data_IF_152062223844
#
_entry.id   IF_152062223844
#
_cell.length_a   1.000
_cell.length_b   1.000
_cell.length_c   1.000
_cell.angle_alpha   90.00
_cell.angle_beta   90.00
_cell.angle_gamma   90.00
#
_symmetry.space_group_name_H-M   'P 1'
#
loop_
_entity.id
_entity.type
_entity.pdbx_description
1 polymer ?
#
# COMPACT_ATOMS: atom_id res chain seq x y z
N UNK A 1 -29.85 -65.07 -2.90
CA UNK A 1 -29.11 -66.47 -2.19
C UNK A 1 -28.24 -65.70 -0.59
N UNK A 2 -28.52 -65.78 0.54
CA UNK A 2 -28.19 -65.88 1.77
C UNK A 2 -26.81 -65.10 1.86
N UNK A 3 -26.93 -64.41 3.34
CA UNK A 3 -27.71 -64.18 4.18
C UNK A 3 -26.42 -63.62 5.17
N UNK A 4 -27.29 -62.53 5.86
CA UNK A 4 -27.19 -61.97 7.27
C UNK A 4 -26.04 -63.09 8.24
N UNK A 5 -25.24 -61.73 9.61
CA UNK A 5 -25.39 -61.85 10.59
C UNK A 5 -25.15 -60.84 11.31
N UNK A 6 -26.05 -60.34 11.92
CA UNK A 6 -26.00 -59.77 13.22
C UNK A 6 -25.18 -60.19 14.81
N UNK A 7 -24.29 -59.30 15.17
CA UNK A 7 -24.22 -59.38 17.02
C UNK A 7 -23.73 -58.10 17.25
N UNK A 8 -23.36 -57.56 18.20
CA UNK A 8 -24.30 -57.33 19.89
C UNK A 8 -23.20 -57.73 20.61
N UNK A 9 -23.40 -56.56 21.69
CA UNK A 9 -23.15 -56.68 23.00
C UNK A 9 -21.19 -56.36 23.46
N UNK A 10 -21.14 -55.73 24.63
CA UNK A 10 -21.76 -54.82 25.48
C UNK A 10 -21.04 -54.28 26.38
N UNK A 11 -21.78 -53.25 27.68
CA UNK A 11 -21.00 -52.32 28.27
C UNK A 11 -20.30 -53.33 28.91
N UNK A 12 -19.46 -52.63 29.79
CA UNK A 12 -19.08 -52.68 31.78
C UNK A 12 -18.04 -51.46 31.83
N UNK A 13 -18.55 -50.70 33.33
CA UNK A 13 -17.65 -49.74 33.65
C UNK A 13 -17.35 -50.75 35.01
N UNK A 14 -16.09 -50.26 35.57
CA UNK A 14 -15.47 -50.64 36.76
C UNK A 14 -14.67 -49.10 37.45
N UNK A 15 -15.24 -48.23 38.06
CA UNK A 15 -14.40 -47.77 39.16
C UNK A 15 -13.58 -48.46 39.69
N UNK A 16 -12.42 -47.70 40.53
CA UNK A 16 -11.53 -48.09 41.61
C UNK A 16 -10.71 -46.94 42.25
N UNK A 17 -10.99 -46.35 43.21
CA UNK A 17 -10.11 -45.68 43.88
C UNK A 17 -9.16 -46.23 44.29
N UNK A 18 -7.83 -45.74 45.09
CA UNK A 18 -6.73 -46.25 45.36
C UNK A 18 -5.84 -44.92 45.94
N UNK A 19 -6.16 -44.54 47.11
CA UNK A 19 -4.76 -43.51 47.91
C UNK A 19 -3.87 -44.07 48.22
N UNK A 20 -2.25 -43.17 48.50
CA UNK A 20 -1.76 -43.82 48.68
C UNK A 20 -0.75 -42.37 48.99
N UNK A 21 -0.64 -42.33 50.30
CA UNK A 21 0.21 -41.01 50.59
C UNK A 21 1.23 -41.79 50.95
N UNK A 22 2.71 -40.41 50.44
CA UNK A 22 3.93 -40.69 50.33
C UNK A 22 4.50 -39.41 49.80
N UNK A 23 5.03 -38.21 51.00
CA UNK A 23 6.15 -37.66 51.39
C UNK A 23 7.36 -36.94 49.95
N UNK A 24 7.18 -36.07 50.25
CA UNK A 24 8.23 -35.00 50.46
C UNK A 24 9.56 -35.05 49.00
N UNK A 25 9.25 -33.90 48.04
CA UNK A 25 10.09 -33.06 46.97
C UNK A 25 9.70 -32.33 46.88
N UNK A 26 10.75 -30.88 47.60
CA UNK A 26 10.57 -29.45 46.93
C UNK A 26 10.80 -29.30 45.30
N UNK A 27 9.73 -29.12 44.54
CA UNK A 27 10.14 -28.78 42.75
C UNK A 27 9.99 -27.48 42.90
N UNK A 28 10.55 -26.48 42.33
CA UNK A 28 10.47 -25.24 42.06
C UNK A 28 9.47 -25.20 40.84
N UNK A 29 8.36 -24.27 41.78
CA UNK A 29 7.11 -24.06 40.81
C UNK A 29 7.37 -23.25 39.82
N UNK A 30 7.60 -23.81 38.38
CA UNK A 30 7.65 -23.38 36.93
C UNK A 30 6.08 -22.59 37.17
N UNK A 31 6.42 -20.95 36.84
CA UNK A 31 5.64 -20.38 36.82
C UNK A 31 4.34 -20.52 35.47
N UNK A 32 3.23 -20.24 35.52
CA UNK A 32 2.45 -20.52 34.33
C UNK A 32 3.34 -19.91 33.18
N UNK A 33 3.41 -20.83 32.07
CA UNK A 33 4.01 -20.28 30.78
C UNK A 33 2.95 -19.75 30.33
N UNK A 34 3.66 -18.09 30.13
CA UNK A 34 3.21 -17.18 29.24
C UNK A 34 2.63 -17.82 28.10
N UNK A 35 1.17 -18.06 27.48
CA UNK A 35 1.15 -18.09 26.39
C UNK A 35 1.30 -17.16 25.43
N UNK A 36 1.76 -17.24 24.18
CA UNK A 36 1.70 -16.10 23.59
C UNK A 36 -0.02 -15.63 23.31
N UNK A 37 0.35 -14.06 23.93
CA UNK A 37 -0.72 -13.30 23.45
C UNK A 37 -1.50 -13.11 21.79
N UNK A 38 -2.06 -13.83 21.79
CA UNK A 38 -3.39 -14.07 20.18
C UNK A 38 -3.37 -12.21 20.17
N UNK A 39 -2.80 -12.23 19.26
CA UNK A 39 -2.85 -10.62 19.05
C UNK A 39 -5.03 -10.47 18.80
N UNK A 40 -4.91 -9.51 19.74
CA UNK A 40 -6.60 -9.44 20.05
C UNK A 40 -6.91 -8.60 18.57
N UNK A 41 -7.78 -9.35 17.74
CA UNK A 41 -8.33 -8.46 16.58
C UNK A 41 -8.60 -7.24 17.31
N UNK A 42 -7.85 -5.87 17.21
CA UNK A 42 -8.03 -4.53 17.98
C UNK A 42 -9.55 -4.44 17.15
N UNK A 43 -10.74 -3.67 17.64
CA UNK A 43 -12.01 -4.07 17.18
C UNK A 43 -11.88 -2.73 16.35
N UNK A 44 -12.62 -2.79 15.21
CA UNK A 44 -12.61 -2.28 13.94
C UNK A 44 -13.03 -0.85 14.17
N UNK A 45 -11.94 0.20 14.74
CA UNK A 45 -12.29 1.27 15.12
C UNK A 45 -12.28 1.94 13.51
N UNK A 46 -13.47 2.68 13.29
CA UNK A 46 -13.66 3.69 12.54
C UNK A 46 -12.26 4.49 11.91
N UNK A 47 -11.89 4.82 11.23
CA UNK A 47 -10.14 5.72 10.91
C UNK A 47 -10.70 7.03 11.26
N UNK A 48 -9.83 7.62 11.72
CA UNK A 48 -9.97 9.19 12.68
C UNK A 48 -10.82 10.08 11.21
N UNK A 49 -10.07 9.74 10.23
CA UNK A 49 -10.61 10.75 8.93
C UNK A 49 -11.88 10.28 8.67
N UNK A 50 -12.10 9.38 8.64
CA UNK A 50 -14.23 9.04 8.39
C UNK A 50 -14.67 9.50 9.86
N UNK A 51 -14.41 9.01 10.79
CA UNK A 51 -15.25 9.65 11.94
C UNK A 51 -15.35 11.21 11.91
N UNK A 52 -14.52 12.07 11.92
CA UNK A 52 -14.69 13.31 11.84
C UNK A 52 -14.98 13.59 10.40
N UNK A 53 -15.30 13.26 9.42
CA UNK A 53 -15.70 13.48 8.21
C UNK A 53 -15.32 14.41 7.73
N UNK A 54 -13.23 14.22 7.62
CA UNK A 54 -12.16 15.06 7.21
C UNK A 54 -12.21 14.62 5.28
N UNK A 55 -12.29 13.39 5.11
CA UNK A 55 -12.54 13.16 3.73
C UNK A 55 -13.29 12.25 3.31
N UNK A 56 -13.62 12.16 2.45
CA UNK A 56 -14.39 11.04 1.43
C UNK A 56 -13.41 10.21 0.65
N UNK A 57 -14.01 8.85 0.25
CA UNK A 57 -13.75 8.39 -1.10
C UNK A 57 -13.56 9.07 -2.35
N UNK A 58 -12.43 8.78 -2.83
CA UNK A 58 -12.89 9.70 -4.53
C UNK A 58 -13.32 8.86 -5.29
N UNK A 59 -13.25 6.97 -5.34
CA UNK A 59 -13.79 6.47 -6.34
C UNK A 59 -15.35 5.73 -5.80
N UNK A 60 -15.98 5.31 -6.13
CA UNK A 60 -17.23 4.66 -6.41
C UNK A 60 -16.71 3.48 -5.96
N UNK A 61 -17.29 3.14 -4.59
CA UNK A 61 -17.44 1.24 -4.00
C UNK A 61 -18.07 1.03 -4.47
N UNK A 62 -17.62 -0.33 -5.04
CA UNK A 62 -18.35 -1.68 -5.54
C UNK A 62 -18.22 -3.21 -4.79
N UNK A 63 -19.06 -3.32 -3.88
CA UNK A 63 -18.56 -4.87 -2.83
C UNK A 63 -18.66 -5.75 -3.85
N UNK A 64 -17.29 -6.36 -3.24
CA UNK A 64 -16.85 -7.25 -4.03
C UNK A 64 -15.65 -7.34 -4.82
N UNK A 65 -15.54 -6.10 -5.17
CA UNK A 65 -13.99 -5.03 -6.53
C UNK A 65 -13.09 -4.86 -5.68
N UNK A 66 -12.30 -4.90 -6.39
CA UNK A 66 -11.55 -3.86 -5.80
C UNK A 66 -11.39 -2.12 -5.86
N UNK A 67 -11.24 -1.33 -5.13
CA UNK A 67 -11.50 -0.42 -5.26
C UNK A 67 -9.60 0.75 -5.12
N UNK A 68 -10.04 1.92 -5.42
CA UNK A 68 -8.84 2.89 -5.26
C UNK A 68 -9.00 3.20 -3.43
N UNK A 69 -7.72 3.87 -3.26
CA UNK A 69 -7.63 4.54 -1.51
C UNK A 69 -7.26 5.54 -1.96
N UNK A 70 -7.80 7.10 -2.89
CA UNK A 70 -7.13 8.12 -2.79
C UNK A 70 -8.88 8.44 -2.00
N UNK A 71 -8.84 9.87 -0.99
CA UNK A 71 -9.41 10.36 -0.60
C UNK A 71 -9.55 11.59 -0.67
N UNK A 72 -10.46 12.29 -0.80
CA UNK A 72 -10.57 14.08 -1.35
C UNK A 72 -10.99 14.77 -0.02
N UNK A 73 -10.47 15.33 0.78
CA UNK A 73 -10.39 16.24 1.69
C UNK A 73 -11.95 16.70 1.44
N UNK A 74 -12.39 16.78 2.68
CA UNK A 74 -13.73 17.65 2.94
C UNK A 74 -13.81 19.09 3.38
N UNK A 75 -13.20 18.57 4.97
CA UNK A 75 -12.75 20.01 5.67
C UNK A 75 -11.44 20.57 5.21
N UNK A 76 -11.74 21.99 5.20
CA UNK A 76 -10.95 22.52 4.62
C UNK A 76 -9.95 22.60 3.16
N UNK A 77 -11.00 22.24 2.58
CA UNK A 77 -11.15 22.04 1.16
C UNK A 77 -11.81 23.13 0.71
N UNK A 78 -11.02 24.81 1.08
CA UNK A 78 -11.59 25.97 0.03
C UNK A 78 -12.00 25.65 -1.02
N UNK A 79 -13.37 26.25 -1.82
CA UNK A 79 -12.88 25.68 -2.91
C UNK A 79 -12.09 26.51 -3.83
N UNK A 80 -10.95 27.60 -3.37
CA UNK A 80 -9.65 27.96 -3.96
C UNK A 80 -8.45 27.90 -3.12
N UNK A 81 -8.47 26.67 -3.20
CA UNK A 81 -6.91 26.38 -3.59
C UNK A 81 -6.25 27.56 -3.63
N UNK A 82 -5.52 28.64 -3.30
CA UNK A 82 -4.84 30.11 -4.15
C UNK A 82 -3.75 29.02 -4.69
N UNK A 83 -3.62 28.79 -6.01
CA UNK A 83 -2.43 28.39 -6.53
C UNK A 83 -2.19 26.77 -5.62
N UNK A 84 -1.08 26.23 -5.91
CA UNK A 84 -0.35 25.08 -5.58
C UNK A 84 -0.62 24.92 -3.78
N UNK A 85 -1.46 25.59 -2.90
CA UNK A 85 -1.60 25.37 -1.49
C UNK A 85 -2.59 24.57 -0.82
N UNK A 86 -2.80 23.54 -1.98
CA UNK A 86 -4.19 22.36 -1.33
C UNK A 86 -3.46 21.62 -0.46
N UNK A 87 -2.02 20.97 -0.33
CA UNK A 87 -1.05 19.92 0.34
C UNK A 87 -0.03 20.51 -0.07
N UNK A 88 0.79 18.97 0.28
CA UNK A 88 2.49 19.32 0.11
C UNK A 88 2.41 19.39 -1.58
N UNK A 89 3.15 20.23 -1.93
CA UNK A 89 3.65 20.49 -2.73
C UNK A 89 5.24 19.39 -3.43
N UNK A 90 5.57 19.05 -4.57
CA UNK A 90 6.75 17.99 -4.82
C UNK A 90 7.92 18.98 -4.18
N UNK A 91 8.35 19.75 -4.52
CA UNK A 91 9.12 20.40 -3.27
C UNK A 91 9.37 20.09 -2.11
N UNK A 92 8.40 19.95 -1.42
CA UNK A 92 8.11 19.12 0.03
C UNK A 92 8.63 17.51 0.00
N UNK A 93 7.87 17.03 -0.91
CA UNK A 93 8.56 15.69 -0.98
C UNK A 93 9.80 15.51 -1.15
N UNK A 94 10.22 16.12 -2.05
CA UNK A 94 11.43 15.76 -2.70
C UNK A 94 12.23 16.06 -1.50
N UNK A 95 12.11 17.08 -0.68
CA UNK A 95 12.85 17.47 0.18
C UNK A 95 12.88 16.92 1.66
N UNK A 96 12.02 16.50 1.88
CA UNK A 96 11.27 15.43 2.95
C UNK A 96 12.30 13.93 2.73
N UNK A 97 11.76 13.55 1.89
CA UNK A 97 12.44 12.25 1.38
C UNK A 97 14.44 12.29 0.77
N UNK A 98 14.56 13.14 0.43
CA UNK A 98 15.83 13.69 -0.03
C UNK A 98 16.65 13.25 -1.05
N UNK A 99 15.19 13.28 -2.68
CA UNK A 99 15.06 12.57 -3.99
C UNK A 99 16.15 13.31 -4.70
N UNK A 100 17.16 12.31 -4.82
CA UNK A 100 17.95 13.16 -6.07
C UNK A 100 16.98 13.31 -7.20
N UNK A 101 16.46 14.77 -7.46
CA UNK A 101 15.19 14.40 -8.98
C UNK A 101 15.87 14.61 -10.18
N UNK A 102 17.26 15.00 -10.19
CA UNK A 102 18.38 14.97 -11.57
C UNK A 102 18.61 13.38 -12.15
N UNK A 103 17.74 12.26 -11.16
CA UNK A 103 17.94 11.39 -11.80
C UNK A 103 16.65 10.33 -12.79
N UNK A 104 16.53 9.46 -12.81
CA UNK A 104 14.73 8.82 -13.14
C UNK A 104 15.01 8.62 -14.76
N UNK A 105 15.76 9.40 -15.85
CA UNK A 105 15.63 9.51 -16.55
C UNK A 105 16.14 8.04 -17.49
N UNK A 106 14.64 7.68 -18.44
CA UNK A 106 15.23 6.01 -19.22
C UNK A 106 14.66 5.37 -18.09
N UNK A 107 14.01 5.29 -16.73
CA UNK A 107 13.03 4.65 -16.00
C UNK A 107 11.61 4.81 -16.50
N UNK A 108 10.98 3.65 -16.45
CA UNK A 108 9.65 3.81 -17.33
C UNK A 108 8.71 3.10 -15.53
N UNK A 109 7.86 4.23 -15.42
CA UNK A 109 7.03 3.86 -13.43
C UNK A 109 5.85 3.59 -14.47
N UNK A 110 5.51 2.56 -14.22
CA UNK A 110 3.48 2.21 -15.07
C UNK A 110 2.86 2.25 -13.95
N UNK A 111 1.42 3.08 -13.66
CA UNK A 111 0.46 3.24 -12.84
C UNK A 111 -0.80 2.23 -14.35
N UNK A 112 -1.19 1.64 -12.86
CA UNK A 112 -2.49 0.83 -13.66
C UNK A 112 -3.80 1.37 -12.80
N UNK A 113 -4.70 1.69 -13.20
CA UNK A 113 -6.12 2.17 -12.61
C UNK A 113 -6.88 1.65 -13.56
N UNK A 114 -8.24 2.13 -12.99
CA UNK A 114 -9.42 1.02 -13.99
C UNK A 114 -10.03 2.63 -14.32
N UNK A 115 -10.45 2.18 -15.71
CA UNK A 115 -11.56 3.01 -16.40
C UNK A 115 -10.77 4.29 -17.18
N UNK A 116 -11.07 5.07 -18.16
CA UNK A 116 -10.78 6.37 -18.60
C UNK A 116 -10.88 7.98 -17.99
N UNK A 117 -9.74 8.27 -17.90
CA UNK A 117 -9.20 9.86 -17.70
C UNK A 117 -8.94 10.16 -18.55
N UNK A 118 -9.84 11.22 -19.91
CA UNK A 118 -9.65 11.79 -20.76
C UNK A 118 -8.53 12.99 -20.62
N UNK A 119 -8.66 13.51 -19.86
CA UNK A 119 -7.97 15.09 -19.26
C UNK A 119 -6.44 14.58 -18.80
N UNK A 120 -5.85 12.59 -18.21
CA UNK A 120 -5.12 12.74 -17.97
C UNK A 120 -3.67 13.53 -18.16
N UNK A 121 -3.53 13.56 -19.34
CA UNK A 121 -2.33 14.16 -19.79
C UNK A 121 -2.61 16.15 -19.77
N UNK A 122 -3.30 16.60 -19.35
CA UNK A 122 -3.49 17.76 -19.76
C UNK A 122 -3.40 18.41 -18.45
N UNK A 123 -4.04 17.58 -17.45
CA UNK A 123 -4.29 17.71 -16.05
C UNK A 123 -2.49 17.51 -15.39
N UNK A 124 -1.68 16.58 -15.86
CA UNK A 124 -0.76 16.64 -15.74
C UNK A 124 0.27 17.80 -15.76
N UNK A 125 -0.03 17.84 -17.39
CA UNK A 125 0.53 19.26 -17.77
C UNK A 125 0.50 20.36 -17.52
N UNK A 126 -0.82 20.61 -16.29
CA UNK A 126 -0.97 21.94 -16.00
C UNK A 126 -0.46 21.77 -14.68
N UNK A 127 -0.70 20.29 -13.72
CA UNK A 127 0.47 20.00 -12.87
C UNK A 127 1.71 20.85 -12.31
N UNK A 128 2.37 19.92 -13.54
CA UNK A 128 3.95 19.99 -14.03
C UNK A 128 4.23 21.98 -14.08
N UNK A 129 3.13 22.20 -14.85
CA UNK A 129 3.51 23.58 -15.18
C UNK A 129 3.55 24.74 -14.02
N UNK A 130 2.95 23.92 -13.11
CA UNK A 130 2.46 24.94 -11.70
C UNK A 130 3.42 24.57 -10.69
N UNK A 131 4.00 23.20 -10.81
CA UNK A 131 5.48 23.02 -9.65
C UNK A 131 6.63 23.26 -10.22
N UNK A 132 6.91 23.48 -11.90
CA UNK A 132 8.16 23.93 -12.32
C UNK A 132 8.67 23.19 -13.24
N UNK A 133 8.19 21.49 -12.98
CA UNK A 133 8.85 20.15 -13.26
C UNK A 133 9.28 20.19 -14.40
N UNK A 134 8.94 21.13 -15.82
CA UNK A 134 9.08 20.58 -16.78
C UNK A 134 8.27 19.66 -17.93
N UNK A 135 8.04 19.37 -19.04
CA UNK A 135 7.84 18.43 -19.82
C UNK A 135 7.87 16.93 -19.53
N UNK A 136 6.29 16.24 -19.55
CA UNK A 136 6.42 14.73 -18.88
C UNK A 136 7.25 13.88 -20.18
N UNK A 137 7.49 12.95 -19.92
CA UNK A 137 7.54 11.79 -20.49
C UNK A 137 6.33 10.83 -20.46
N UNK A 138 5.33 10.54 -21.33
CA UNK A 138 4.09 10.52 -20.51
C UNK A 138 3.28 9.38 -21.72
N UNK A 139 2.84 8.13 -21.15
CA UNK A 139 2.21 7.27 -22.59
C UNK A 139 0.77 6.78 -21.68
N UNK A 140 -0.31 6.84 -22.39
CA UNK A 140 -1.37 6.57 -21.92
C UNK A 140 -1.87 5.16 -22.86
N UNK A 141 -2.06 4.16 -22.06
CA UNK A 141 -2.93 2.40 -22.65
C UNK A 141 -3.50 1.94 -22.26
N UNK A 142 -4.74 1.46 -23.07
CA UNK A 142 -5.73 0.70 -22.50
C UNK A 142 -5.05 -0.64 -22.27
N UNK A 143 -5.59 -1.59 -21.58
CA UNK A 143 -5.15 -3.06 -20.82
C UNK A 143 -4.56 -3.52 -22.06
N UNK A 144 -4.85 -3.14 -23.22
CA UNK A 144 -4.43 -4.36 -24.13
C UNK A 144 -3.29 -3.24 -25.35
N UNK A 145 -2.73 -2.77 -24.36
CA UNK A 145 -1.46 -1.77 -24.84
C UNK A 145 -1.45 -1.31 -26.12
N UNK A 146 -2.89 -0.60 -26.34
CA UNK A 146 -3.07 0.57 -27.77
C UNK A 146 -3.31 1.94 -26.97
N UNK A 147 -2.38 2.86 -27.38
CA UNK A 147 -2.35 3.95 -27.55
C UNK A 147 -4.34 4.93 -28.21
N UNK A 148 -5.22 4.41 -28.17
CA UNK A 148 -6.65 4.37 -28.06
C UNK A 148 -7.32 3.72 -27.67
N UNK A 149 -8.47 3.70 -28.23
CA UNK A 149 -9.53 2.51 -27.58
C UNK A 149 -10.14 2.57 -25.96
N UNK A 150 -9.94 3.70 -25.34
CA UNK A 150 -9.76 3.63 -23.88
C UNK A 150 -11.28 3.32 -23.39
N UNK A 151 -10.88 3.09 -22.17
CA UNK A 151 -12.17 2.41 -21.46
C UNK A 151 -13.09 3.53 -21.56
N UNK A 152 -14.06 3.35 -20.76
CA UNK A 152 -14.97 4.36 -20.20
C UNK A 152 -14.69 4.84 -18.76
N UNK A 153 -15.50 6.13 -18.69
CA UNK A 153 -14.72 6.87 -17.25
C UNK A 153 -15.83 5.77 -16.20
N UNK A 154 -14.93 5.67 -15.31
CA UNK A 154 -15.47 5.15 -14.04
C UNK A 154 -15.52 5.54 -12.65
N UNK A 155 -15.31 6.86 -12.83
CA UNK A 155 -15.24 7.52 -11.84
C UNK A 155 -13.86 7.46 -10.95
N UNK A 156 -12.82 7.03 -11.71
CA UNK A 156 -11.25 6.68 -11.07
C UNK A 156 -10.34 8.07 -11.42
N UNK A 157 -10.80 9.37 -11.93
CA UNK A 157 -10.34 10.61 -12.43
C UNK A 157 -9.27 11.22 -11.67
N UNK A 158 -9.46 11.21 -9.84
CA UNK A 158 -8.56 11.36 -9.22
C UNK A 158 -7.48 10.49 -8.90
N UNK A 159 -7.99 9.41 -8.59
CA UNK A 159 -7.15 8.24 -8.58
C UNK A 159 -6.17 8.32 -9.41
N UNK A 160 -6.23 8.63 -10.72
CA UNK A 160 -5.67 8.43 -12.00
C UNK A 160 -4.30 9.88 -11.98
N UNK A 161 -5.11 11.00 -11.87
CA UNK A 161 -4.52 12.07 -11.62
C UNK A 161 -3.59 12.08 -10.58
N UNK A 162 -3.47 11.84 -9.41
CA UNK A 162 -2.71 11.27 -8.36
C UNK A 162 -1.83 10.66 -8.57
N UNK A 163 -2.46 9.42 -9.30
CA UNK A 163 -0.88 8.88 -9.14
C UNK A 163 0.58 9.18 -10.39
N UNK A 164 -0.15 9.86 -11.41
CA UNK A 164 0.53 10.27 -12.43
C UNK A 164 1.32 11.40 -11.59
N UNK A 165 0.99 12.58 -11.23
CA UNK A 165 1.33 13.35 -10.26
C UNK A 165 2.26 13.27 -9.53
N UNK A 166 2.18 12.13 -8.45
CA UNK A 166 2.73 11.66 -7.39
C UNK A 166 3.92 11.12 -7.94
N UNK A 167 3.95 10.59 -8.88
CA UNK A 167 4.84 9.57 -9.61
C UNK A 167 6.34 10.98 -10.16
N UNK A 168 5.53 11.93 -10.88
CA UNK A 168 5.80 13.25 -11.30
C UNK A 168 6.25 14.13 -10.95
N UNK A 169 5.91 14.00 -9.35
CA UNK A 169 6.29 15.09 -8.07
C UNK A 169 7.76 14.44 -7.77
N UNK A 170 7.49 13.04 -7.36
CA UNK A 170 8.64 12.67 -7.23
C UNK A 170 9.84 11.90 -8.10
N UNK A 171 10.01 11.95 -9.34
CA UNK A 171 10.39 11.61 -10.51
C UNK A 171 10.75 11.88 -11.79
N UNK A 172 10.56 13.45 -11.81
CA UNK A 172 10.53 14.43 -13.03
C UNK A 172 10.91 14.11 -14.06
N UNK A 173 11.74 13.25 -13.89
CA UNK A 173 12.44 12.52 -15.57
C UNK A 173 11.75 11.22 -15.67
N UNK A 174 11.28 10.58 -14.63
CA UNK A 174 10.81 9.28 -15.24
C UNK A 174 10.12 9.38 -16.11
N UNK A 175 10.05 8.26 -17.21
CA UNK A 175 8.85 7.98 -17.89
C UNK A 175 7.51 7.61 -17.54
N UNK A 176 6.66 7.88 -17.71
CA UNK A 176 5.54 7.70 -17.07
C UNK A 176 3.85 6.54 -17.81
N UNK A 177 3.98 5.74 -17.62
CA UNK A 177 2.72 4.90 -18.77
C UNK A 177 1.81 4.99 -17.73
N UNK A 178 0.64 5.04 -18.02
CA UNK A 178 -0.83 5.05 -17.57
C UNK A 178 -1.37 3.61 -18.37
N UNK A 179 -1.32 2.88 -18.01
CA UNK A 179 -2.33 1.31 -18.25
C UNK A 179 -3.51 1.59 -17.70
N UNK A 180 -4.87 1.74 -18.29
CA UNK A 180 -6.01 1.88 -17.95
C UNK A 180 -7.11 0.52 -18.07
N UNK A 181 -7.51 0.15 -16.82
CA UNK A 181 -7.90 -1.18 -17.33
C UNK A 181 -9.41 -1.00 -17.61
N UNK A 182 -10.53 -1.97 -18.75
CA UNK A 182 -11.87 -1.64 -18.72
C UNK A 182 -12.83 -1.33 -17.75
N UNK A 183 -12.23 -1.78 -16.36
CA UNK A 183 -13.10 -1.63 -15.27
C UNK A 183 -12.13 -1.99 -13.77
N UNK A 184 -13.34 -1.43 -13.00
CA UNK A 184 -12.81 -2.23 -11.41
C UNK A 184 -12.66 -4.08 -11.34
N UNK A 185 -12.99 -4.36 -12.22
CA UNK A 185 -12.95 -6.27 -11.94
C UNK A 185 -11.73 -6.19 -12.12
N UNK A 186 -11.13 -7.70 -11.17
CA UNK A 186 -10.03 -8.26 -11.36
C UNK A 186 -9.52 -8.67 -12.34
N UNK A 187 -10.53 -9.24 -13.09
CA UNK A 187 -9.69 -9.37 -14.26
C UNK A 187 -8.77 -8.08 -15.30
N UNK A 188 -9.83 -7.19 -15.61
CA UNK A 188 -9.65 -6.27 -16.26
C UNK A 188 -7.76 -5.70 -15.45
N UNK A 189 -8.12 -5.48 -14.45
CA UNK A 189 -7.32 -4.95 -13.43
C UNK A 189 -5.50 -5.73 -13.86
N UNK A 190 -5.82 -7.00 -13.42
CA UNK A 190 -4.95 -8.22 -13.49
C UNK A 190 -4.68 -7.87 -15.89
N UNK A 191 -5.02 -8.15 -16.71
CA UNK A 191 -4.77 -7.56 -17.55
C UNK A 191 -4.14 -6.78 -17.94
N UNK A 192 -4.53 -5.47 -17.57
CA UNK A 192 -3.79 -3.85 -17.31
C UNK A 192 -1.97 -3.66 -16.38
N UNK A 193 -2.12 -5.06 -15.39
CA UNK A 193 -1.10 -5.05 -14.84
C UNK A 193 0.07 -6.03 -15.33
N UNK A 194 -0.52 -6.92 -16.33
CA UNK A 194 0.15 -8.03 -17.44
C UNK A 194 1.00 -7.22 -18.49
N UNK A 195 -0.04 -6.28 -19.03
CA UNK A 195 0.61 -5.28 -20.20
C UNK A 195 1.21 -3.99 -19.79
N UNK A 196 1.36 -3.74 -18.69
CA UNK A 196 2.17 -2.11 -17.78
C UNK A 196 3.70 -3.52 -18.36
N UNK A 197 3.59 -4.64 -17.78
CA UNK A 197 5.25 -5.14 -17.90
C UNK A 197 5.57 -5.83 -19.58
N UNK A 198 4.48 -5.79 -20.30
CA UNK A 198 4.83 -5.67 -21.74
C UNK A 198 5.44 -4.62 -22.38
N UNK A 199 4.84 -3.84 -21.59
CA UNK A 199 5.10 -2.14 -22.45
C UNK A 199 6.29 -1.65 -21.87
N UNK A 200 7.23 -2.97 -21.11
CA UNK A 200 8.36 -2.82 -20.57
C UNK A 200 8.61 -1.89 -19.42
N UNK A 201 7.84 -1.66 -18.12
CA UNK A 201 7.69 -1.59 -17.15
C UNK A 201 8.53 -2.48 -16.63
N UNK A 202 9.06 -1.88 -15.50
CA UNK A 202 10.28 -2.47 -14.22
C UNK A 202 9.81 -1.85 -12.94
N UNK A 203 8.74 -1.09 -12.71
CA UNK A 203 7.74 -0.50 -11.60
C UNK A 203 7.06 -0.18 -11.93
N UNK A 204 6.00 -0.75 -11.32
CA UNK A 204 4.52 -1.12 -11.62
C UNK A 204 4.00 -0.47 -9.91
N UNK A 205 3.23 0.92 -10.08
CA UNK A 205 2.19 0.92 -8.96
C UNK A 205 1.01 0.68 -8.58
N UNK A 206 0.07 0.51 -7.99
CA UNK A 206 -0.91 0.19 -7.81
C UNK A 206 -1.92 1.15 -6.33
N UNK A 207 -2.88 1.57 -6.73
CA UNK A 207 -2.93 2.88 -5.89
C UNK A 207 -4.38 1.61 -5.31
N UNK A 208 -4.93 0.97 -5.52
CA UNK A 208 -6.23 0.08 -5.52
C UNK A 208 -5.91 -1.39 -4.80
N UNK A 209 -6.92 -1.61 -4.24
CA UNK A 209 -6.94 -2.97 -3.54
C UNK A 209 -8.37 -3.57 -3.09
N UNK A 210 -8.36 -4.74 -2.90
CA UNK A 210 -9.51 -5.06 -2.22
C UNK A 210 -9.74 -5.50 -0.53
N UNK A 211 -10.34 -4.40 0.50
CA UNK A 211 -10.21 -5.22 1.84
C UNK A 211 -10.75 -5.97 2.50
N UNK A 212 -9.79 -6.51 3.08
CA UNK A 212 -9.89 -7.89 4.11
C UNK A 212 -9.86 -9.28 2.49
N UNK A 213 -9.87 -9.03 1.51
CA UNK A 213 -9.49 -9.88 0.83
C UNK A 213 -7.92 -10.62 -0.11
N UNK A 214 -7.63 -11.39 0.26
CA UNK A 214 -6.23 -11.70 -0.27
C UNK A 214 -6.03 -12.29 -1.59
N UNK A 215 -7.52 -12.75 -1.87
CA UNK A 215 -7.42 -13.57 -3.10
C UNK A 215 -8.24 -13.23 -3.99
N UNK A 216 -8.67 -12.38 -4.33
CA UNK A 216 -9.11 -11.15 -4.91
C UNK A 216 -8.48 -11.08 -6.32
N UNK A 217 -7.07 -10.65 -6.49
CA UNK A 217 -6.37 -10.67 -7.71
C UNK A 217 -4.82 -12.17 -7.39
N UNK A 218 -5.06 -12.70 -8.27
CA UNK A 218 -4.10 -13.66 -8.86
C UNK A 218 -2.47 -13.32 -9.03
N UNK A 219 -1.88 -13.81 -7.95
CA UNK A 219 -0.15 -14.00 -7.60
C UNK A 219 0.26 -13.51 -8.53
N UNK A 220 0.31 -14.73 -9.98
CA UNK A 220 1.17 -14.79 -10.79
C UNK A 220 0.92 -13.45 -11.50
N UNK A 221 0.09 -12.36 -11.85
CA UNK A 221 0.50 -11.04 -12.31
C UNK A 221 0.84 -9.98 -11.29
N UNK A 222 1.44 -10.43 -10.52
CA UNK A 222 2.30 -9.80 -9.43
C UNK A 222 3.63 -10.25 -9.31
N UNK A 223 3.94 -10.90 -9.57
CA UNK A 223 5.33 -11.77 -9.27
C UNK A 223 6.49 -12.16 -10.53
N UNK A 224 6.24 -11.05 -11.63
CA UNK A 224 7.39 -10.95 -12.42
C UNK A 224 8.99 -10.95 -12.55
N UNK A 225 9.42 -11.63 -12.48
CA UNK A 225 11.08 -11.59 -12.33
C UNK A 225 11.74 -10.15 -12.87
N UNK A 226 12.31 -9.29 -12.20
CA UNK A 226 12.87 -8.08 -12.54
C UNK A 226 12.05 -7.01 -12.45
N UNK A 227 10.76 -7.05 -12.25
CA UNK A 227 9.65 -5.63 -12.07
C UNK A 227 9.48 -5.72 -10.47
N UNK A 228 9.59 -4.36 -9.96
CA UNK A 228 9.27 -4.24 -8.68
C UNK A 228 7.58 -3.96 -8.82
N UNK A 229 6.82 -4.53 -8.27
CA UNK A 229 5.15 -4.14 -8.08
C UNK A 229 5.18 -3.84 -6.47
N UNK A 230 4.61 -2.24 -6.59
CA UNK A 230 4.12 -1.58 -5.60
C UNK A 230 2.34 -1.55 -5.35
N UNK A 231 2.08 -1.28 -4.18
CA UNK A 231 0.94 -1.03 -3.86
C UNK A 231 0.15 -0.12 -2.92
N UNK A 232 -0.79 0.05 -2.55
CA UNK A 232 -1.08 1.07 -1.08
C UNK A 232 -1.82 -0.05 -0.48
N UNK A 233 -1.34 0.01 0.73
CA UNK A 233 -2.23 -0.79 1.85
C UNK A 233 -3.70 -0.52 2.04
N UNK A 234 -4.51 0.46 1.81
CA UNK A 234 -5.67 1.28 2.03
C UNK A 234 -5.67 1.75 3.27
N UNK A 235 -7.06 2.08 3.31
CA UNK A 235 -7.29 3.59 4.19
C UNK A 235 -7.85 2.95 5.38
N UNK A 236 -8.31 1.77 5.71
CA UNK A 236 -9.44 1.40 6.54
C UNK A 236 -8.51 1.37 7.80
N UNK A 237 -7.52 1.60 7.97
CA UNK A 237 -6.43 1.21 9.12
C UNK A 237 -5.90 -0.18 9.40
N UNK A 238 -5.89 -0.67 10.27
CA UNK A 238 -5.03 -2.38 10.29
C UNK A 238 -5.87 -3.04 10.60
N UNK A 239 -5.39 -4.30 9.73
CA UNK A 239 -6.12 -5.62 9.56
C UNK A 239 -7.30 -5.44 8.65
N UNK A 240 -7.09 -4.30 7.53
CA UNK A 240 -8.32 -4.50 6.86
C UNK A 240 -7.64 -4.19 5.19
N UNK A 241 -6.21 -4.74 5.34
CA UNK A 241 -5.59 -4.63 3.87
C UNK A 241 -5.55 -5.94 3.34
N UNK A 242 -5.53 -6.19 1.84
CA UNK A 242 -6.46 -7.03 0.87
C UNK A 242 -4.86 -7.04 0.02
N UNK A 243 -5.42 -7.99 -0.89
CA UNK A 243 -4.75 -7.77 -2.23
C UNK A 243 -4.50 -6.91 -3.18
N UNK A 244 -3.46 -6.45 -4.09
CA UNK A 244 -2.77 -6.86 -4.25
C UNK A 244 -1.42 -6.53 -3.12
N UNK A 245 -1.69 -5.90 -1.99
CA UNK A 245 -0.45 -5.49 -1.08
C UNK A 245 -0.18 -6.34 -0.29
N UNK A 246 -1.06 -7.49 0.03
CA UNK A 246 -0.91 -8.50 0.67
C UNK A 246 -0.19 -9.59 0.40
N UNK A 247 0.20 -9.28 -1.26
CA UNK A 247 1.23 -10.35 -1.79
C UNK A 247 2.78 -10.36 -1.16
N UNK A 248 3.39 -11.18 -0.88
CA UNK A 248 4.87 -11.64 -0.91
C UNK A 248 5.66 -11.16 -1.67
N UNK A 249 5.25 -11.04 -3.26
CA UNK A 249 5.97 -10.33 -3.97
C UNK A 249 5.56 -8.86 -3.97
N UNK A 250 4.84 -8.19 -3.56
CA UNK A 250 4.77 -6.78 -3.87
C UNK A 250 5.13 -6.44 -2.63
N UNK A 251 5.72 -4.93 -3.02
CA UNK A 251 5.84 -4.05 -1.47
C UNK A 251 4.77 -3.19 -1.20
N UNK A 252 4.50 -3.62 0.35
CA UNK A 252 3.12 -2.61 0.44
C UNK A 252 3.86 -2.03 1.34
N UNK A 253 3.03 -0.41 0.74
CA UNK A 253 3.48 0.63 0.75
C UNK A 253 1.93 1.29 2.01
N UNK A 254 2.29 1.41 3.05
CA UNK A 254 1.48 1.99 4.19
C UNK A 254 1.26 3.78 4.25
N UNK A 255 1.08 4.27 5.18
CA UNK A 255 0.94 5.69 4.95
C UNK A 255 1.63 6.67 6.31
N UNK A 256 2.06 7.61 5.78
CA UNK A 256 2.72 8.52 7.02
C UNK A 256 1.36 9.96 6.77
N UNK A 257 1.62 10.63 8.36
CA UNK A 257 1.54 11.53 8.38
C UNK A 257 2.16 12.88 8.61
N UNK A 258 2.51 13.51 7.48
CA UNK A 258 3.79 14.43 6.96
C UNK A 258 2.90 15.80 7.79
N UNK A 259 3.93 16.33 8.63
CA UNK A 259 4.53 17.67 9.37
C UNK A 259 5.47 18.57 9.12
N UNK A 260 5.36 19.72 9.21
CA UNK A 260 6.22 20.65 8.80
C UNK A 260 6.23 22.00 10.29
N UNK A 261 7.46 22.11 10.85
CA UNK A 261 8.11 23.46 11.20
C UNK A 261 9.12 23.96 10.85
N UNK A 262 8.93 25.26 10.71
CA UNK A 262 9.75 25.78 9.89
C UNK A 262 10.50 25.23 8.56
N UNK A 263 11.73 24.96 8.62
CA UNK A 263 12.31 23.90 7.51
C UNK A 263 12.39 22.43 7.85
N UNK A 264 12.14 22.04 9.50
CA UNK A 264 12.04 20.82 9.92
C UNK A 264 10.86 19.85 9.26
N UNK A 265 11.11 18.87 8.46
CA UNK A 265 9.90 18.22 8.38
C UNK A 265 9.79 16.86 9.22
N UNK A 266 8.45 16.03 10.12
CA UNK A 266 8.61 15.03 10.51
C UNK A 266 7.39 14.32 10.26
N UNK A 267 7.98 13.16 10.21
CA UNK A 267 6.23 11.73 10.08
C UNK A 267 5.82 11.16 11.29
N UNK A 268 4.44 10.90 11.02
CA UNK A 268 4.24 9.52 11.95
C UNK A 268 3.54 8.70 11.42
N UNK A 269 2.97 7.77 12.07
CA UNK A 269 2.10 6.52 11.18
C UNK A 269 0.82 7.34 10.90
N UNK A 270 0.03 7.22 9.62
CA UNK A 270 -1.10 7.98 9.49
C UNK A 270 -2.52 6.97 10.15
N UNK A 271 -3.15 7.71 10.82
CA UNK A 271 -4.11 6.66 11.49
C UNK A 271 -4.84 5.64 10.49
N UNK A 272 -5.14 6.08 9.11
CA UNK A 272 -5.93 5.35 8.10
C UNK A 272 -5.35 3.99 7.88
N UNK A 273 -3.43 4.25 7.78
CA UNK A 273 -2.94 3.24 7.10
C UNK A 273 -2.87 1.58 7.56
N UNK A 274 -3.35 1.13 6.53
CA UNK A 274 -3.65 -0.51 6.21
C UNK A 274 -2.15 -0.92 6.64
N UNK A 275 -2.52 -2.24 6.75
CA UNK A 275 -1.23 -3.31 7.55
C UNK A 275 -1.47 -3.92 8.22
N UNK A 276 -0.59 -5.37 9.07
CA UNK A 276 -1.17 -6.13 9.73
C UNK A 276 -0.41 -7.43 9.69
N UNK A 277 -1.11 -8.34 9.88
CA UNK A 277 -0.20 -9.99 10.27
C UNK A 277 -1.52 -10.79 9.10
N UNK A 278 -1.02 -10.35 8.13
CA UNK A 278 -1.91 -11.03 6.62
C UNK A 278 -1.90 -12.53 7.04
N UNK A 279 -3.03 -13.17 7.35
CA UNK A 279 -2.80 -14.20 7.34
C UNK A 279 -4.03 -14.98 6.25
N UNK A 280 -3.24 -15.83 5.74
CA UNK A 280 -3.44 -16.89 4.82
C UNK A 280 -1.92 -16.87 3.53
N UNK A 281 -1.51 -15.72 4.02
CA UNK A 281 -0.10 -15.34 3.28
C UNK A 281 1.05 -15.84 3.82
N UNK A 282 1.82 -16.80 3.12
CA UNK A 282 3.25 -17.52 4.43
C UNK A 282 3.76 -16.48 4.34
N UNK A 283 4.58 -16.82 5.85
CA UNK A 283 5.35 -15.66 5.76
C UNK A 283 6.74 -15.94 5.21
N UNK A 284 7.07 -14.84 4.34
CA UNK A 284 8.06 -14.89 3.70
C UNK A 284 9.52 -15.01 4.56
N UNK A 285 10.57 -16.04 3.45
CA UNK A 285 11.71 -16.58 4.26
C UNK A 285 12.56 -15.06 4.73
N UNK A 286 12.28 -14.14 4.00
CA UNK A 286 13.45 -12.69 4.20
C UNK A 286 12.19 -12.14 5.36
N UNK A 287 11.13 -12.48 5.73
CA UNK A 287 10.72 -11.84 7.19
C UNK A 287 11.28 -12.67 8.31
N UNK A 288 12.28 -11.97 9.51
CA UNK A 288 12.40 -12.35 10.32
C UNK A 288 12.16 -11.65 11.50
N UNK A 289 10.81 -11.10 11.70
CA UNK A 289 10.23 -10.95 12.95
C UNK A 289 9.53 -11.92 13.62
N UNK A 290 9.00 -11.58 15.12
CA UNK A 290 8.21 -12.95 15.40
C UNK A 290 7.01 -12.24 16.26
N UNK A 291 6.60 -10.82 15.61
CA UNK A 291 5.22 -10.65 15.86
C UNK A 291 4.41 -11.05 14.99
N UNK A 292 4.20 -11.55 13.79
CA UNK A 292 3.27 -12.43 13.27
C UNK A 292 4.03 -13.71 12.57
N UNK A 293 3.01 -14.85 12.38
CA UNK A 293 3.49 -16.04 12.09
C UNK A 293 3.45 -15.95 10.61
N UNK A 294 2.47 -15.17 9.68
CA UNK A 294 2.22 -14.81 8.51
C UNK A 294 3.08 -13.88 7.83
N UNK A 295 2.73 -13.54 6.57
CA UNK A 295 3.18 -11.99 5.95
C UNK A 295 3.04 -11.10 7.13
N UNK A 296 4.31 -10.34 7.17
CA UNK A 296 3.89 -9.04 8.09
C UNK A 296 3.79 -7.96 6.91
N UNK A 297 2.95 -6.95 7.26
CA UNK A 297 2.69 -5.63 6.09
C UNK A 297 2.49 -4.43 6.69
N UNK A 298 2.39 -3.16 6.69
CA UNK A 298 3.38 -2.78 5.46
C UNK A 298 5.00 -3.02 5.41
N UNK A 299 5.31 -2.93 4.30
CA UNK A 299 6.82 -2.83 4.29
C UNK A 299 7.57 -1.82 4.28
N UNK A 300 7.28 -0.61 3.96
CA UNK A 300 7.95 0.78 3.78
C UNK A 300 6.68 1.79 3.81
N UNK A 301 6.97 3.13 3.75
CA UNK A 301 5.71 3.86 3.70
C UNK A 301 6.00 5.16 3.11
N UNK A 302 4.89 6.26 2.78
CA UNK A 302 5.13 7.90 2.28
C UNK A 302 3.77 8.65 2.85
N UNK A 303 3.90 9.81 2.53
CA UNK A 303 2.71 10.73 3.02
C UNK A 303 2.02 9.74 2.26
N UNK A 304 0.64 10.12 3.22
CA UNK A 304 -0.85 9.40 3.04
C UNK A 304 -2.05 10.73 3.89
N UNK A 305 -1.61 11.56 4.85
CA UNK A 305 -2.47 11.73 5.67
C UNK A 305 -3.34 13.05 5.35
N UNK A 306 -4.19 12.73 5.69
CA UNK A 306 -5.36 14.35 5.20
C UNK A 306 -4.94 15.69 6.01
N UNK A 307 -3.81 15.88 6.31
CA UNK A 307 -3.67 17.22 7.08
C UNK A 307 -2.00 17.64 6.94
N UNK A 308 -2.24 18.51 5.56
CA UNK A 308 -3.25 18.41 4.82
C UNK A 308 -3.21 18.04 3.40
N UNK A 309 -2.49 16.97 3.15
CA UNK A 309 -2.68 15.77 2.12
C UNK A 309 -1.66 16.03 0.84
N UNK A 310 -1.31 15.40 0.01
CA UNK A 310 -1.19 16.22 -1.12
C UNK A 310 -1.88 17.31 -2.44
N UNK A 311 -0.89 18.34 -2.68
CA UNK A 311 -1.69 18.73 -4.04
C UNK A 311 -1.79 18.06 -5.29
N UNK A 312 -3.01 18.10 -5.97
CA UNK A 312 -3.61 17.47 -6.85
C UNK A 312 -4.62 18.32 -8.30
N UNK A 313 -4.54 18.41 -8.93
CA UNK A 313 -5.07 18.89 -9.99
C UNK A 313 -5.90 17.53 -10.82
N UNK A 314 -7.32 17.59 -10.89
CA UNK A 314 -7.99 17.28 -11.71
C UNK A 314 -9.41 18.09 -12.73
N UNK A 315 -9.73 18.48 -13.88
CA UNK A 315 -9.94 19.06 -13.93
C UNK A 315 -11.62 18.84 -14.21
N UNK A 316 -11.75 17.38 -14.19
CA UNK A 316 -13.11 16.90 -13.94
C UNK A 316 -13.98 17.16 -12.69
N UNK A 317 -12.78 17.35 -11.08
CA UNK A 317 -13.18 17.26 -9.67
C UNK A 317 -13.33 18.91 -9.56
N UNK A 318 -13.12 19.58 -10.89
CA UNK A 318 -12.92 21.27 -10.76
C UNK A 318 -12.38 21.73 -10.22
N UNK A 319 -10.68 21.38 -10.44
CA UNK A 319 -9.09 21.92 -10.72
C UNK A 319 -8.52 21.24 -9.39
N UNK A 320 -7.88 22.17 -8.49
CA UNK A 320 -6.73 22.01 -7.43
C UNK A 320 -7.35 21.94 -6.24
N UNK A 321 -7.24 20.78 -5.33
CA UNK A 321 -7.82 20.56 -4.09
C UNK A 321 -6.65 19.05 -3.61
N UNK A 322 -6.86 19.48 -2.41
CA UNK A 322 -6.16 18.29 -1.61
C UNK A 322 -6.44 16.57 -1.52
N UNK A 323 -5.88 15.95 -1.68
CA UNK A 323 -6.10 14.73 -1.77
C UNK A 323 -5.00 13.68 -0.24
N UNK A 324 -5.38 12.87 -0.36
CA UNK A 324 -4.93 11.62 0.78
C UNK A 324 -4.99 10.42 0.47
N UNK A 325 -4.68 9.63 1.67
CA UNK A 325 -4.91 7.89 1.05
C UNK A 325 -3.35 7.30 0.86
N UNK A 326 -3.10 5.99 1.31
CA UNK A 326 -2.28 5.59 0.84
C UNK A 326 -1.78 5.26 -0.77
N UNK A 327 -2.77 5.75 -1.09
CA UNK A 327 -2.95 6.17 -3.03
C UNK A 327 -1.83 6.73 -3.53
N UNK A 328 -1.46 8.01 -2.25
CA UNK A 328 -0.50 9.17 -2.36
C UNK A 328 0.65 8.25 -2.09
N UNK A 329 0.77 7.71 -0.97
CA UNK A 329 2.13 6.87 -0.48
C UNK A 329 2.85 5.75 -1.73
N UNK A 330 2.42 4.96 -2.74
CA UNK A 330 2.52 3.98 -3.39
C UNK A 330 3.65 5.08 -4.25
N UNK A 331 2.73 5.61 -5.44
CA UNK A 331 2.91 6.14 -6.69
C UNK A 331 5.07 7.19 -5.97
N UNK A 332 4.77 7.96 -4.43
CA UNK A 332 5.52 8.47 -4.14
C UNK A 332 7.01 7.45 -4.47
N UNK A 333 6.76 6.35 -3.44
CA UNK A 333 7.51 5.38 -3.40
C UNK A 333 7.81 4.65 -4.75
N UNK A 334 7.01 4.69 -5.61
CA UNK A 334 7.35 3.70 -7.06
C UNK A 334 8.46 4.98 -7.65
N UNK A 335 8.00 6.61 -7.35
CA UNK A 335 9.13 7.61 -8.20
C UNK A 335 10.32 7.31 -7.54
N UNK A 336 10.38 6.92 -6.05
CA UNK A 336 12.34 6.97 -5.53
C UNK A 336 12.84 5.44 -6.13
N UNK A 337 11.63 4.43 -6.47
CA UNK A 337 12.34 3.49 -7.42
C UNK A 337 13.39 3.90 -8.77
N UNK A 338 12.18 4.50 -9.19
CA UNK A 338 12.68 5.01 -10.64
C UNK A 338 13.70 5.73 -10.64
N UNK A 339 13.91 6.79 -9.97
CA UNK A 339 15.33 7.60 -9.38
C UNK A 339 15.94 6.78 -8.87
N UNK A 340 16.41 5.58 -8.36
CA UNK A 340 17.15 4.44 -8.16
C UNK A 340 17.86 3.92 -8.76
N UNK A 341 16.98 3.70 -9.85
CA UNK A 341 17.00 3.11 -11.24
C UNK A 341 18.11 1.23 -11.50
N UNK A 342 17.55 0.48 -10.33
CA UNK A 342 18.04 -0.53 -9.71
C UNK A 342 16.46 -1.34 -9.96
N UNK A 343 15.27 -0.96 -10.51
CA UNK A 343 14.00 -2.03 -10.03
C UNK A 343 13.96 -3.23 -10.52
N UNK A 344 15.41 -3.90 -11.65
CA UNK A 344 15.46 -5.10 -11.83
C UNK A 344 16.17 -6.02 -11.19
N UNK A 345 16.62 -5.73 -9.62
CA UNK A 345 17.26 -6.10 -8.81
C UNK A 345 16.46 -6.10 -7.33
N UNK A 346 15.53 -5.48 -7.42
CA UNK A 346 14.33 -4.99 -6.11
C UNK A 346 13.82 -6.63 -6.58
N UNK A 347 13.25 -6.58 -5.20
CA UNK A 347 11.83 -7.56 -4.82
C UNK A 347 10.98 -7.38 -4.36
N UNK A 348 10.07 -6.29 -4.47
CA UNK A 348 8.56 -6.35 -4.12
C UNK A 348 9.34 -6.02 -2.08
N UNK A 349 8.14 -6.44 -1.21
CA UNK A 349 8.56 -6.15 -0.01
C UNK A 349 9.86 -6.43 0.68
N UNK A 350 10.74 -7.51 -0.15
CA UNK A 350 11.85 -7.92 0.75
C UNK A 350 12.67 -6.79 0.80
N UNK A 351 12.80 -5.94 -0.24
CA UNK A 351 13.81 -4.53 -0.49
C UNK A 351 13.78 -3.91 1.06
N UNK A 352 12.54 -3.29 1.75
CA UNK A 352 12.69 -2.44 3.04
C UNK A 352 12.80 -3.67 3.91
N UNK A 353 13.42 -5.11 4.02
CA UNK A 353 13.56 -5.88 4.79
C UNK A 353 14.82 -5.84 5.12
N UNK A 354 15.61 -5.89 4.26
CA UNK A 354 17.01 -5.74 4.49
C UNK A 354 17.81 -4.70 5.23
N UNK A 355 18.34 -5.67 6.04
CA UNK A 355 19.11 -4.63 6.83
C UNK A 355 19.84 -3.28 6.64
N UNK A 356 20.70 -4.04 5.33
CA UNK A 356 21.80 -2.78 5.64
C UNK A 356 20.81 -1.56 4.67
N UNK A 357 19.06 -1.81 4.45
CA UNK A 357 18.57 -0.90 3.79
C UNK A 357 17.81 0.40 4.74
N UNK A 358 17.32 -0.28 6.29
CA UNK A 358 16.81 -0.05 7.17
C UNK A 358 17.64 1.79 7.70
N UNK A 359 18.89 1.51 7.36
CA UNK A 359 19.18 2.70 7.86
C UNK A 359 19.23 4.21 7.13
N UNK A 360 18.47 3.71 6.03
CA UNK A 360 17.84 4.84 4.86
C UNK A 360 16.55 4.88 4.59
N UNK A 361 16.01 4.60 5.45
CA UNK A 361 15.01 4.81 5.89
C UNK A 361 14.55 5.96 7.33
N UNK A 362 13.64 6.82 7.55
CA UNK A 362 13.16 7.48 8.10
C UNK A 362 12.34 6.48 9.41
N UNK A 363 12.29 6.59 10.85
CA UNK A 363 11.75 5.93 11.33
C UNK A 363 10.45 6.77 11.97
N UNK A 364 9.66 6.27 11.46
CA UNK A 364 7.59 6.94 11.45
C UNK A 364 6.98 6.09 12.57
N UNK A 365 7.11 5.10 13.54
CA UNK A 365 6.84 4.43 14.09
C UNK A 365 6.58 5.40 15.69
N UNK A 366 7.71 5.77 16.07
CA UNK A 366 8.00 6.44 17.35
C UNK A 366 7.25 5.59 18.51
N UNK A 367 6.18 5.55 19.25
CA UNK A 367 5.49 5.28 20.25
C UNK A 367 4.70 3.78 19.76
N UNK A 368 4.43 3.58 18.66
CA UNK A 368 3.83 2.63 17.78
C UNK A 368 4.53 1.45 17.36
N UNK A 369 5.92 1.61 17.55
CA UNK A 369 6.58 0.05 17.61
C UNK A 369 6.56 -0.46 17.48
N UNK A 370 6.55 -2.31 16.99
CA UNK A 370 6.45 -3.17 17.45
C UNK A 370 7.44 -3.92 17.54
N UNK A 371 8.31 -3.48 16.85
CA UNK A 371 9.84 -4.28 17.12
C UNK A 371 11.01 -3.42 16.28
N UNK A 372 11.96 -2.68 17.33
CA UNK A 372 13.08 -1.86 16.05
C UNK A 372 11.98 -0.34 15.84
N UNK A 373 12.40 -0.38 14.80
CA UNK A 373 11.89 0.85 13.83
C UNK A 373 10.52 1.03 12.74
N UNK A 374 9.91 -1.16 13.08
CA UNK A 374 8.87 -1.54 12.27
C UNK A 374 7.74 -1.63 13.24
N UNK A 375 6.61 -1.12 12.52
CA UNK A 375 4.97 -1.01 12.40
C UNK A 375 4.32 -1.42 11.66
N UNK A 376 3.00 -1.94 11.54
CA UNK A 376 2.10 -1.86 10.73
C UNK A 376 1.90 -1.24 9.88
N UNK A 377 1.73 -0.23 9.97
CA UNK A 377 1.05 1.17 9.24
C UNK A 377 2.02 1.51 8.82
N UNK A 378 3.22 1.98 8.97
CA UNK A 378 4.62 2.89 8.63
C UNK A 378 5.71 1.63 8.21
N UNK A 379 5.57 0.53 8.05
CA UNK A 379 6.06 -1.03 7.69
C UNK A 379 7.30 -0.09 8.36
N UNK A 380 8.99 -0.47 7.64
CA UNK A 380 10.46 -0.18 8.35
C UNK A 380 10.58 1.48 8.07
N UNK A 381 9.77 2.12 7.82
CA UNK A 381 9.48 4.06 7.69
C UNK A 381 9.45 4.26 6.13
N UNK A 382 10.07 5.63 6.12
CA UNK A 382 9.96 6.34 4.55
C UNK A 382 11.01 6.49 4.01
N UNK A 383 11.43 6.94 2.78
CA UNK A 383 12.47 7.17 2.33
C UNK A 383 13.19 8.48 3.22
N UNK A 384 14.93 7.84 3.00
CA UNK A 384 15.66 8.80 3.66
C UNK A 384 17.07 9.00 2.51
N UNK A 385 16.62 9.05 1.20
CA UNK A 385 17.61 9.07 0.10
C UNK A 385 17.72 7.34 -0.75
N UNK A 386 17.79 7.73 -1.40
CA UNK A 386 17.81 6.16 -2.28
C UNK A 386 18.78 5.09 -1.66
N UNK A 387 19.26 4.92 -0.88
CA UNK A 387 20.24 3.89 0.18
C UNK A 387 19.20 2.56 0.39
N UNK A 388 18.11 2.82 0.95
CA UNK A 388 17.09 1.76 0.90
C UNK A 388 16.47 0.82 -0.28
N UNK A 389 16.82 1.36 -1.38
CA UNK A 389 15.97 1.25 -3.00
C UNK A 389 16.96 0.25 -3.66
#
# INVERSE_FOLDING_TARGET
MRSLNLARYALSACAAAAIVSGCGGSQPLAGPAMMPQQARSAPHTVPEWKARGQARSACPEVVGKPTCFALIKTKGASPACIGSSCGWAPLDLQTRYKLPIAKGAGQIVAIVDAGDNPSAASDLSTYRTQFGLGTAVFSKYNQEGQQGNYPTYTGWSVEIDLDIEMVSATCPKCTIFLVEANSSDNADLEAAEAEAVTLGAHIVSNSWGCYGSISCVGQSYFDTPGVAYLAATGDAGLNQMGAPAALASVAAIGGTQLAKNGSQYSETIWSGAGGGCVTGIAKPKWQHDNVCSARAAADGSAEAGCSPGVSEFDSFDGGWFGVCGTSAASPIVAGAFGLAGNATKQNGGRTFWLRKHRKHLYDVCSSQCLFSTYSYGGGWGSPNGLGAL
#
